data_IF_938257010493
#
_entry.id   IF_938257010493
#
_cell.length_a   1.000
_cell.length_b   1.000
_cell.length_c   1.000
_cell.angle_alpha   90.00
_cell.angle_beta   90.00
_cell.angle_gamma   90.00
#
_symmetry.space_group_name_H-M   'P 1'
#
loop_
_entity.id
_entity.type
_entity.pdbx_description
1 polymer ?
#
# COMPACT_ATOMS: atom_id res chain seq x y z
N UNK A 1 26.36 11.26 11.68
CA UNK A 1 26.36 12.39 12.87
C UNK A 1 25.18 12.28 13.42
N UNK A 2 24.66 12.07 14.29
CA UNK A 2 22.93 12.10 14.82
C UNK A 2 22.36 13.10 14.93
N UNK A 3 21.61 13.32 14.03
CA UNK A 3 20.48 14.59 14.13
C UNK A 3 20.00 14.57 15.55
N UNK A 4 19.91 15.15 16.23
CA UNK A 4 19.54 14.96 17.89
C UNK A 4 18.11 15.60 17.70
N UNK A 5 16.77 15.14 18.09
CA UNK A 5 15.76 15.23 18.61
C UNK A 5 16.03 16.63 19.46
N UNK A 6 16.00 17.75 19.17
CA UNK A 6 16.01 19.27 19.88
C UNK A 6 14.74 19.26 20.09
N UNK A 7 13.89 18.64 20.93
CA UNK A 7 12.56 18.87 21.83
C UNK A 7 12.75 18.69 23.25
N UNK A 8 13.89 19.28 23.87
CA UNK A 8 13.78 19.15 25.50
C UNK A 8 12.74 20.52 25.56
N UNK A 9 11.55 20.25 25.65
CA UNK A 9 10.48 21.01 26.44
C UNK A 9 10.68 20.44 27.86
N UNK A 10 11.01 21.07 28.81
CA UNK A 10 11.08 20.99 30.36
C UNK A 10 10.43 19.49 30.62
N UNK A 11 10.69 18.07 30.72
CA UNK A 11 9.62 17.12 30.70
C UNK A 11 9.32 16.73 31.93
N UNK A 12 9.61 17.67 33.09
CA UNK A 12 9.37 17.04 34.57
C UNK A 12 8.04 17.07 35.01
N UNK A 13 7.07 17.43 34.46
CA UNK A 13 5.98 17.41 35.21
C UNK A 13 4.59 17.25 34.03
N UNK A 14 4.95 16.46 32.99
CA UNK A 14 3.94 16.02 32.03
C UNK A 14 3.11 15.21 32.77
N UNK A 15 1.84 15.24 33.20
CA UNK A 15 0.55 13.93 33.58
C UNK A 15 0.81 13.39 32.18
N UNK A 16 -0.16 12.28 32.59
CA UNK A 16 -0.57 11.63 30.79
C UNK A 16 -1.45 11.90 30.01
N UNK A 17 -2.33 12.52 31.02
CA UNK A 17 -3.48 13.03 30.05
C UNK A 17 -2.92 14.50 29.54
N UNK A 18 -2.22 15.19 30.31
CA UNK A 18 -1.28 16.46 29.21
C UNK A 18 -0.24 15.89 28.38
N UNK A 19 0.09 14.61 28.35
CA UNK A 19 1.04 14.55 27.60
C UNK A 19 0.42 13.87 25.98
N UNK A 20 -0.93 13.39 26.15
CA UNK A 20 -1.83 12.71 25.18
C UNK A 20 -2.55 13.58 24.31
N UNK A 21 -2.83 14.84 25.63
CA UNK A 21 -3.74 15.28 25.12
C UNK A 21 -5.20 15.19 24.91
N UNK A 22 -5.54 14.15 25.76
CA UNK A 22 -6.79 13.30 26.25
C UNK A 22 -7.68 14.21 26.15
N UNK A 23 -8.03 15.45 27.15
CA UNK A 23 -9.00 16.55 27.31
C UNK A 23 -9.43 16.93 25.87
N UNK A 24 -8.59 17.82 25.06
CA UNK A 24 -8.77 17.83 23.68
C UNK A 24 -8.97 16.86 22.77
N UNK A 25 -8.53 15.30 23.00
CA UNK A 25 -9.21 14.26 21.68
C UNK A 25 -10.42 14.00 22.29
N UNK A 26 -10.69 14.10 23.83
CA UNK A 26 -12.21 13.30 24.25
C UNK A 26 -13.40 14.42 24.20
N UNK A 27 -12.85 15.37 23.79
CA UNK A 27 -13.86 16.61 23.42
C UNK A 27 -14.44 16.52 22.19
N UNK A 28 -13.49 15.70 21.24
CA UNK A 28 -13.82 15.64 19.85
C UNK A 28 -14.74 15.41 19.52
N UNK A 29 -16.06 14.65 20.05
CA UNK A 29 -16.96 13.45 19.75
C UNK A 29 -18.10 14.16 19.87
N UNK A 30 -18.28 15.46 20.14
CA UNK A 30 -19.92 16.38 20.15
C UNK A 30 -21.19 15.68 21.19
N UNK A 31 -20.93 14.89 22.04
CA UNK A 31 -21.73 14.62 23.32
C UNK A 31 -22.44 15.65 23.80
N UNK A 32 -21.96 17.25 23.75
CA UNK A 32 -22.86 18.24 24.06
C UNK A 32 -24.10 18.70 22.80
N UNK A 33 -23.71 17.92 21.65
CA UNK A 33 -24.95 18.08 20.76
C UNK A 33 -26.07 16.81 20.66
N UNK A 34 -25.67 16.39 21.57
CA UNK A 34 -27.16 14.98 22.01
C UNK A 34 -27.11 14.42 21.38
N UNK A 35 -26.08 13.48 20.68
CA UNK A 35 -25.70 12.48 19.76
C UNK A 35 -26.55 10.97 20.46
N UNK A 36 -27.22 10.52 19.36
CA UNK A 36 -27.24 8.93 20.13
C UNK A 36 -25.94 7.99 20.45
N UNK A 37 -25.91 6.91 20.84
CA UNK A 37 -24.77 6.15 21.41
C UNK A 37 -24.47 5.09 19.94
N UNK A 38 -25.11 5.08 19.06
CA UNK A 38 -24.87 4.66 17.45
C UNK A 38 -24.14 6.01 16.47
N UNK A 39 -24.30 7.31 16.86
CA UNK A 39 -23.72 8.11 15.95
C UNK A 39 -22.05 8.75 16.82
N UNK A 40 -21.85 8.03 18.20
CA UNK A 40 -20.70 8.37 18.67
C UNK A 40 -20.26 6.91 18.55
N UNK A 41 -21.00 6.31 18.17
CA UNK A 41 -19.88 4.62 18.00
C UNK A 41 -19.52 5.23 16.63
N UNK A 42 -20.08 5.40 15.84
CA UNK A 42 -19.79 5.55 14.27
C UNK A 42 -18.90 6.77 14.20
N UNK A 43 -18.61 7.82 14.93
CA UNK A 43 -17.82 9.14 15.25
C UNK A 43 -16.45 8.33 15.60
N UNK A 44 -16.43 8.04 16.36
CA UNK A 44 -15.31 6.88 17.06
C UNK A 44 -14.91 6.40 16.57
N UNK A 45 -15.51 5.37 16.17
CA UNK A 45 -14.70 4.35 15.05
C UNK A 45 -14.01 5.16 13.62
N UNK A 46 -14.34 6.29 13.15
CA UNK A 46 -13.69 7.04 12.40
C UNK A 46 -12.73 7.72 12.55
N UNK A 47 -12.64 8.60 13.69
CA UNK A 47 -11.41 9.53 14.37
C UNK A 47 -10.33 8.44 14.67
N UNK A 48 -10.86 6.88 15.18
CA UNK A 48 -9.77 6.31 15.29
C UNK A 48 -8.99 5.56 13.85
N UNK A 49 -9.77 5.51 13.12
CA UNK A 49 -9.17 5.08 11.50
C UNK A 49 -8.10 6.43 10.99
N UNK A 50 -8.68 7.94 10.92
CA UNK A 50 -8.21 8.76 10.94
C UNK A 50 -6.60 9.30 11.79
N UNK A 51 -6.76 8.87 12.83
CA UNK A 51 -5.29 8.50 13.60
C UNK A 51 -4.35 7.84 13.09
N UNK A 52 -5.06 6.30 13.01
CA UNK A 52 -4.11 5.31 12.44
C UNK A 52 -3.23 5.68 11.28
N UNK A 53 -4.41 6.30 10.27
CA UNK A 53 -3.68 6.78 8.81
C UNK A 53 -2.79 8.01 9.43
N UNK A 54 -2.95 8.87 10.17
CA UNK A 54 -1.59 9.52 10.62
C UNK A 54 -0.57 8.88 10.67
N UNK A 55 -0.89 7.99 11.87
CA UNK A 55 0.59 7.74 11.83
C UNK A 55 1.49 6.69 10.23
N UNK A 56 0.64 5.80 9.89
CA UNK A 56 0.90 5.03 8.60
C UNK A 56 1.28 5.97 7.71
N UNK A 57 0.86 6.89 7.50
CA UNK A 57 1.40 7.91 6.41
C UNK A 57 3.01 8.62 6.85
N UNK A 58 3.29 8.50 8.43
CA UNK A 58 4.47 8.84 8.80
C UNK A 58 5.35 7.99 8.61
N UNK A 59 4.96 6.53 8.73
CA UNK A 59 5.55 5.51 8.60
C UNK A 59 6.17 5.75 6.92
N UNK A 60 5.15 5.47 6.47
CA UNK A 60 5.22 5.56 4.75
C UNK A 60 6.30 6.23 4.29
N UNK A 61 6.37 7.69 4.76
CA UNK A 61 7.47 8.61 3.97
C UNK A 61 8.90 7.83 4.96
N UNK A 62 8.63 7.71 5.51
CA UNK A 62 10.24 7.40 6.38
C UNK A 62 10.79 6.04 6.04
N UNK A 63 10.12 4.88 4.84
CA UNK A 63 10.04 3.79 4.61
C UNK A 63 11.02 4.34 3.23
N UNK A 64 9.95 5.54 2.55
CA UNK A 64 10.27 6.27 0.87
C UNK A 64 11.32 6.97 1.20
N UNK A 65 12.22 7.84 2.12
CA UNK A 65 12.98 8.69 2.56
C UNK A 65 14.12 7.75 2.54
N UNK A 66 14.18 6.68 3.12
CA UNK A 66 15.13 5.74 2.91
C UNK A 66 15.50 5.29 1.94
N UNK A 67 14.58 4.38 1.25
CA UNK A 67 14.77 3.99 0.13
C UNK A 67 15.19 4.58 -0.91
N UNK A 68 14.85 6.13 -1.38
CA UNK A 68 14.89 6.86 -2.29
C UNK A 68 16.40 7.88 -2.23
N UNK A 69 17.32 7.37 -0.96
CA UNK A 69 17.98 7.62 -0.96
C UNK A 69 19.15 7.74 -2.16
N UNK A 70 20.38 7.92 -2.42
CA UNK A 70 21.13 7.67 -3.75
C UNK A 70 22.20 6.63 -3.31
N UNK A 71 22.98 5.82 -2.45
CA UNK A 71 23.31 4.77 -1.74
C UNK A 71 22.75 4.72 -0.09
N UNK A 72 21.53 3.71 -0.28
CA UNK A 72 21.19 3.12 1.19
C UNK A 72 22.42 2.24 2.11
N UNK A 73 22.44 2.25 3.04
CA UNK A 73 23.05 2.22 3.98
C UNK A 73 22.42 1.28 4.39
N UNK A 74 23.37 -0.48 4.68
CA UNK A 74 22.79 -1.81 4.71
C UNK A 74 22.16 -1.69 6.14
N UNK A 75 22.45 -0.78 7.19
CA UNK A 75 21.95 -0.67 8.61
C UNK A 75 20.55 0.26 8.66
N UNK A 76 20.51 0.56 7.15
CA UNK A 76 19.15 1.56 7.16
C UNK A 76 17.57 0.51 6.38
N UNK A 77 18.10 -0.93 5.74
CA UNK A 77 17.43 -1.62 5.40
C UNK A 77 16.34 -2.44 6.47
N UNK A 78 17.37 -2.76 7.83
CA UNK A 78 15.97 -3.28 9.04
C UNK A 78 15.14 -2.28 9.51
N UNK A 79 15.35 -0.89 9.14
CA UNK A 79 14.57 0.33 9.82
C UNK A 79 13.26 0.16 9.26
N UNK A 80 13.80 -0.02 7.87
CA UNK A 80 12.51 0.10 6.64
C UNK A 80 11.62 -1.05 6.57
N UNK A 81 12.52 -1.81 7.01
CA UNK A 81 11.40 -3.16 7.37
C UNK A 81 10.70 -3.09 9.30
N UNK A 82 11.18 -2.77 9.75
CA UNK A 82 10.51 -2.40 11.06
C UNK A 82 9.17 -1.43 10.83
N UNK A 83 9.54 -0.50 10.14
CA UNK A 83 8.57 0.60 9.79
C UNK A 83 7.44 0.11 8.94
N UNK A 84 7.47 -1.01 7.89
CA UNK A 84 6.80 -1.91 7.41
C UNK A 84 6.05 -2.60 7.87
N UNK A 85 6.73 -3.25 8.85
CA UNK A 85 6.07 -4.39 9.74
C UNK A 85 5.04 -3.84 10.54
N UNK A 86 5.42 -2.30 11.28
CA UNK A 86 4.53 -1.55 12.24
C UNK A 86 2.84 -0.73 11.31
N UNK A 87 3.10 -0.50 9.91
CA UNK A 87 2.48 -0.12 9.27
C UNK A 87 1.61 -1.39 8.63
N UNK A 88 1.90 -2.82 8.53
CA UNK A 88 1.44 -3.69 8.22
C UNK A 88 0.55 -3.99 9.34
N UNK A 89 0.70 -4.36 10.61
CA UNK A 89 0.12 -4.53 11.89
C UNK A 89 -0.65 -3.65 11.95
N UNK A 90 -1.27 -2.39 12.05
CA UNK A 90 -1.73 -1.23 12.07
C UNK A 90 -2.98 -1.47 11.01
N UNK A 91 -2.50 -1.93 9.46
CA UNK A 91 -3.55 -2.35 8.85
C UNK A 91 -4.33 -3.97 9.04
N UNK A 92 -3.46 -4.91 9.61
CA UNK A 92 -4.42 -5.72 10.38
C UNK A 92 -5.36 -5.41 11.62
N UNK A 93 -5.15 -4.72 12.54
CA UNK A 93 -5.57 -3.90 13.36
C UNK A 93 -6.63 -3.47 12.71
N UNK A 94 -6.85 -2.44 11.90
CA UNK A 94 -8.17 -1.53 11.15
C UNK A 94 -9.13 -2.69 10.14
N UNK A 95 -8.35 -3.77 9.98
CA UNK A 95 -9.49 -4.42 8.90
C UNK A 95 -9.80 -5.54 10.35
N UNK A 96 -9.92 -5.65 11.44
CA UNK A 96 -10.88 -6.03 12.57
C UNK A 96 -11.26 -5.16 12.84
N UNK A 97 -10.90 -3.71 13.23
CA UNK A 97 -11.74 -2.66 13.41
C UNK A 97 -13.19 -2.68 12.80
N UNK A 98 -13.22 -2.95 11.68
CA UNK A 98 -14.77 -3.40 10.92
C UNK A 98 -15.30 -4.21 11.62
N UNK A 99 -15.39 -5.06 12.31
CA UNK A 99 -16.09 -6.01 12.79
C UNK A 99 -17.03 -5.00 13.90
N UNK A 100 -16.13 -4.13 14.59
CA UNK A 100 -16.65 -3.39 15.82
C UNK A 100 -17.62 -2.44 14.96
N UNK A 101 -17.12 -1.74 14.21
CA UNK A 101 -17.95 -0.63 12.85
C UNK A 101 -20.00 -1.94 12.55
N UNK A 102 -19.56 -3.06 12.20
CA UNK A 102 -20.30 -4.20 12.18
C UNK A 102 -21.45 -4.50 12.76
N UNK A 103 -21.31 -3.62 14.22
CA UNK A 103 -22.47 -4.18 15.21
C UNK A 103 -22.83 -2.91 15.18
N UNK A 104 -22.94 -1.87 14.42
CA UNK A 104 -24.13 -0.79 14.30
C UNK A 104 -25.01 -1.72 13.13
N UNK A 105 -26.82 -1.23 13.56
CA UNK A 105 -27.47 -2.13 12.81
C UNK A 105 -27.66 -1.10 11.55
N UNK A 106 -28.29 -1.29 11.08
CA UNK A 106 -29.09 -0.53 9.50
C UNK A 106 -29.75 0.31 9.92
N UNK A 107 -30.99 0.30 10.52
CA UNK A 107 -31.28 0.93 11.28
C UNK A 107 -30.85 1.98 12.66
N UNK A 108 -29.83 1.20 13.01
CA UNK A 108 -29.37 2.56 13.84
C UNK A 108 -28.59 3.74 13.43
N UNK A 109 -28.22 2.82 12.17
CA UNK A 109 -27.10 3.96 10.96
C UNK A 109 -28.17 5.29 10.30
N UNK A 110 -29.62 4.46 9.64
CA UNK A 110 -30.77 5.18 9.31
C UNK A 110 -31.10 6.92 10.16
N UNK A 111 -30.93 5.88 11.39
CA UNK A 111 -31.45 6.92 12.19
C UNK A 111 -30.86 8.58 12.61
N UNK A 112 -29.41 8.41 12.48
CA UNK A 112 -29.07 9.65 12.22
C UNK A 112 -28.23 10.00 10.73
N UNK A 113 -28.76 9.19 9.95
CA UNK A 113 -27.48 9.66 8.64
C UNK A 113 -27.48 10.88 7.79
N UNK A 114 -29.37 11.55 8.35
CA UNK A 114 -29.65 12.75 7.71
C UNK A 114 -28.49 13.56 8.54
N UNK A 115 -28.46 13.49 9.59
CA UNK A 115 -27.63 14.31 9.94
C UNK A 115 -26.11 14.73 9.99
N UNK A 116 -25.64 13.37 8.96
CA UNK A 116 -24.08 13.59 8.67
C UNK A 116 -24.20 14.91 7.04
N UNK A 117 -25.40 15.15 6.82
CA UNK A 117 -25.45 15.77 5.17
C UNK A 117 -24.60 15.21 4.09
N UNK A 118 -23.71 15.49 3.70
CA UNK A 118 -22.81 15.39 2.41
C UNK A 118 -21.73 14.69 3.04
N UNK A 119 -21.51 14.65 4.19
CA UNK A 119 -20.31 13.59 4.59
C UNK A 119 -20.22 12.26 4.09
N UNK A 120 -18.60 12.20 3.88
CA UNK A 120 -18.79 10.99 3.12
C UNK A 120 -17.45 10.12 3.48
N UNK A 121 -17.49 8.93 3.83
CA UNK A 121 -15.68 8.40 4.13
C UNK A 121 -14.96 8.43 2.77
N UNK A 122 -15.45 9.02 1.91
CA UNK A 122 -14.94 8.84 0.18
C UNK A 122 -13.92 10.53 0.66
N UNK A 123 -14.39 11.19 1.66
CA UNK A 123 -13.86 12.45 1.70
C UNK A 123 -12.58 12.18 3.08
N UNK A 124 -12.33 10.76 3.09
CA UNK A 124 -10.95 10.75 4.28
C UNK A 124 -9.66 11.54 2.75
N UNK A 125 -9.50 12.63 3.47
CA UNK A 125 -7.81 13.09 2.49
C UNK A 125 -7.06 12.05 3.01
N UNK A 126 -6.53 11.35 4.02
CA UNK A 126 -5.75 11.06 4.69
C UNK A 126 -5.72 9.42 3.63
N UNK A 127 -6.63 8.90 3.64
CA UNK A 127 -6.75 7.88 2.71
C UNK A 127 -6.45 7.70 1.34
N UNK A 128 -6.52 9.12 0.69
CA UNK A 128 -6.31 9.06 -0.14
C UNK A 128 -4.35 9.77 -0.38
N UNK A 129 -4.29 10.44 0.97
CA UNK A 129 -2.97 10.60 0.65
C UNK A 129 -1.80 9.26 0.79
N UNK A 130 -2.52 8.67 1.26
CA UNK A 130 -1.60 7.13 1.58
C UNK A 130 -1.64 6.32 0.51
N UNK A 131 -3.00 6.94 -0.26
CA UNK A 131 -2.85 5.86 -1.45
C UNK A 131 -1.58 6.78 -2.66
N UNK A 132 -1.48 7.62 -2.80
CA UNK A 132 -0.56 8.64 -3.61
C UNK A 132 1.16 8.57 -3.10
N UNK A 133 1.06 8.22 -1.88
CA UNK A 133 2.67 7.93 -1.19
C UNK A 133 2.94 7.05 -1.74
N UNK A 134 1.76 5.96 -1.40
CA UNK A 134 2.45 4.20 -1.70
C UNK A 134 2.27 4.35 -3.53
N UNK A 135 1.78 5.14 -4.68
CA UNK A 135 1.76 5.19 -5.79
C UNK A 135 1.04 4.41 -6.13
N UNK A 136 -0.15 4.08 -5.76
CA UNK A 136 -1.32 3.50 -6.33
C UNK A 136 -2.43 4.42 -6.72
N UNK A 137 -2.06 5.61 -7.20
CA UNK A 137 -3.20 6.26 -7.51
C UNK A 137 -3.95 6.04 -8.87
N UNK A 138 -2.93 5.06 -9.55
CA UNK A 138 -3.01 4.82 -10.90
C UNK A 138 -3.84 3.56 -11.23
N UNK A 139 -4.29 2.63 -10.12
CA UNK A 139 -4.08 1.39 -9.94
C UNK A 139 -5.28 1.24 -9.39
N UNK A 140 -6.14 -0.23 -10.35
CA UNK A 140 -7.04 -0.51 -9.98
C UNK A 140 -8.54 0.21 -10.11
N UNK A 141 -8.06 1.37 -10.73
CA UNK A 141 -9.28 2.49 -10.99
C UNK A 141 -10.16 2.21 -12.52
N UNK A 142 -11.66 2.32 -12.63
CA UNK A 142 -12.24 1.61 -13.73
C UNK A 142 -12.64 2.68 -14.90
N UNK A 143 -12.26 3.87 -14.22
CA UNK A 143 -12.41 5.33 -15.17
C UNK A 143 -11.03 6.24 -15.17
N UNK A 144 -10.67 7.12 -16.12
CA UNK A 144 -9.71 8.11 -16.94
C UNK A 144 -10.37 9.28 -15.23
N UNK A 145 -10.90 8.73 -14.39
CA UNK A 145 -11.57 9.73 -13.16
C UNK A 145 -10.02 10.17 -12.38
N UNK A 146 -10.03 11.73 -12.78
CA UNK A 146 -9.65 13.25 -11.99
C UNK A 146 -9.09 12.19 -9.88
N UNK A 147 -8.04 11.57 -9.58
CA UNK A 147 -7.93 11.14 -8.43
C UNK A 147 -8.39 12.65 -7.63
N UNK A 148 -7.76 13.94 -7.68
CA UNK A 148 -8.46 14.72 -6.83
C UNK A 148 -9.06 15.56 -6.85
N UNK A 149 -10.74 15.23 -8.21
CA UNK A 149 -11.57 15.90 -9.06
C UNK A 149 -12.36 16.35 -7.66
N UNK A 150 -12.64 15.37 -6.90
CA UNK A 150 -13.71 14.99 -6.04
C UNK A 150 -13.37 16.12 -4.97
N UNK A 151 -12.17 16.23 -4.84
CA UNK A 151 -11.25 17.19 -3.69
C UNK A 151 -11.74 18.78 -3.98
N UNK A 152 -11.09 18.84 -5.38
CA UNK A 152 -11.08 20.52 -5.98
C UNK A 152 -12.63 21.07 -5.72
N UNK A 153 -13.72 19.83 -5.76
CA UNK A 153 -14.90 20.52 -5.47
C UNK A 153 -15.38 20.51 -4.12
N UNK A 154 -14.70 19.79 -3.20
CA UNK A 154 -14.84 20.03 -1.28
C UNK A 154 -14.54 21.50 -1.53
N UNK A 155 -12.85 22.01 -1.99
CA UNK A 155 -12.13 22.86 -1.62
C UNK A 155 -13.04 23.97 -1.63
N UNK A 156 -14.29 24.27 -2.86
CA UNK A 156 -14.95 25.19 -2.49
C UNK A 156 -15.86 25.52 -1.46
N UNK A 157 -15.66 24.45 -0.17
CA UNK A 157 -16.24 24.98 0.81
C UNK A 157 -16.32 25.33 1.90
N UNK A 158 -15.04 25.16 2.30
CA UNK A 158 -14.35 25.51 3.44
C UNK A 158 -12.90 25.72 3.72
N UNK A 159 -11.97 26.63 4.41
CA UNK A 159 -10.81 26.10 4.44
C UNK A 159 -9.92 25.30 4.79
N UNK A 160 -10.41 24.40 5.62
CA UNK A 160 -10.49 23.03 6.08
C UNK A 160 -10.04 22.42 4.64
N UNK A 161 -11.47 22.10 3.54
CA UNK A 161 -11.24 21.42 2.56
C UNK A 161 -10.33 21.77 1.50
N UNK A 162 -9.89 23.15 1.90
CA UNK A 162 -9.19 23.66 1.02
C UNK A 162 -7.44 23.04 1.58
N UNK A 163 -7.18 23.05 2.59
CA UNK A 163 -6.06 22.96 3.20
C UNK A 163 -5.86 21.27 2.66
N UNK A 164 -6.95 20.62 2.75
CA UNK A 164 -6.78 18.93 2.50
C UNK A 164 -6.57 18.93 1.33
N UNK A 165 -7.16 19.76 0.43
CA UNK A 165 -6.75 19.53 -1.39
C UNK A 165 -5.13 19.67 -1.56
N UNK A 166 -4.43 21.02 -0.84
CA UNK A 166 -2.88 21.61 -0.76
C UNK A 166 -2.23 20.28 -0.29
N UNK A 167 -2.70 19.54 0.60
CA UNK A 167 -1.90 18.89 1.43
C UNK A 167 -2.02 16.96 0.03
N UNK A 168 -2.94 17.30 -0.56
CA UNK A 168 -2.69 16.01 -1.33
C UNK A 168 -1.78 16.54 -2.77
N UNK A 169 -2.13 17.55 -3.24
CA UNK A 169 -1.25 17.76 -4.31
C UNK A 169 -0.30 18.19 -3.77
N UNK A 170 0.61 19.10 -2.84
CA UNK A 170 2.24 18.78 -2.36
C UNK A 170 2.58 17.09 -2.02
N UNK A 171 1.59 16.10 -1.79
CA UNK A 171 1.90 14.72 -2.07
C UNK A 171 2.32 14.15 -3.31
N UNK A 172 1.23 14.41 -4.58
CA UNK A 172 1.67 14.33 -5.48
C UNK A 172 2.45 14.83 -6.25
N UNK A 173 3.42 15.48 -5.80
CA UNK A 173 4.88 16.07 -6.34
C UNK A 173 6.12 15.19 -5.43
N UNK A 174 5.59 14.71 -4.35
CA UNK A 174 6.45 13.53 -3.54
C UNK A 174 6.65 12.47 -4.71
N UNK A 175 7.72 11.83 -4.14
CA UNK A 175 8.34 10.92 -4.86
C UNK A 175 7.39 9.73 -3.97
N UNK A 176 7.01 8.69 -4.53
CA UNK A 176 6.08 7.62 -4.24
C UNK A 176 7.03 6.37 -3.73
N UNK A 177 6.49 5.64 -2.83
CA UNK A 177 6.89 4.02 -2.17
C UNK A 177 7.44 3.29 -3.21
N UNK A 178 6.40 3.42 -4.07
CA UNK A 178 6.86 2.25 -5.34
C UNK A 178 7.61 2.92 -6.31
N UNK A 179 7.91 3.94 -6.70
CA UNK A 179 8.86 4.62 -7.05
C UNK A 179 10.27 4.56 -6.40
N UNK A 180 10.40 4.38 -5.07
CA UNK A 180 11.62 4.57 -4.29
C UNK A 180 11.68 3.32 -4.18
N UNK A 181 10.89 2.12 -3.87
CA UNK A 181 11.24 0.75 -4.23
C UNK A 181 11.75 0.11 -5.41
N UNK A 182 11.72 0.92 -6.45
CA UNK A 182 11.66 0.23 -8.20
C UNK A 182 12.89 0.49 -8.10
N UNK A 183 13.64 2.20 -8.20
CA UNK A 183 14.54 2.60 -8.17
C UNK A 183 16.03 1.78 -7.13
N UNK A 184 15.45 1.24 -5.65
CA UNK A 184 16.41 0.34 -4.71
C UNK A 184 16.37 -0.48 -5.69
N UNK A 185 15.68 -1.37 -6.39
CA UNK A 185 15.49 -2.90 -6.39
C UNK A 185 16.76 -2.43 -7.89
N UNK A 186 16.54 -1.71 -8.57
CA UNK A 186 16.65 -1.09 -9.79
C UNK A 186 18.51 -1.50 -9.92
N UNK A 187 19.02 -1.33 -8.48
CA UNK A 187 20.36 -1.47 -7.84
C UNK A 187 21.21 -2.42 -7.23
N UNK A 188 20.30 -3.06 -7.30
CA UNK A 188 20.62 -4.96 -6.93
C UNK A 188 21.54 -5.24 -7.88
N UNK A 189 22.65 -5.32 -7.13
CA UNK A 189 23.95 -6.12 -7.76
C UNK A 189 23.66 -7.49 -8.55
N UNK A 190 23.67 -7.79 -9.77
CA UNK A 190 23.55 -8.99 -10.44
C UNK A 190 24.88 -9.43 -11.22
N UNK A 191 24.89 -10.80 -10.43
CA UNK A 191 25.70 -11.84 -10.99
C UNK A 191 27.62 -11.04 -10.79
N UNK A 192 27.38 -10.12 -9.97
CA UNK A 192 28.55 -9.41 -9.48
C UNK A 192 29.13 -7.90 -10.12
N UNK A 193 27.81 -7.45 -10.99
CA UNK A 193 28.21 -6.36 -11.90
C UNK A 193 26.86 -5.41 -11.09
N UNK A 194 27.39 -4.05 -11.31
CA UNK A 194 26.63 -3.17 -10.39
C UNK A 194 26.08 -2.49 -11.40
N UNK A 195 24.98 -1.53 -10.52
CA UNK A 195 24.61 -0.56 -11.61
C UNK A 195 25.08 0.24 -12.20
N UNK A 196 24.96 0.34 -13.31
CA UNK A 196 25.74 1.26 -14.57
C UNK A 196 26.85 1.36 -14.34
N UNK A 197 27.43 0.17 -13.88
CA UNK A 197 29.26 -0.28 -14.35
C UNK A 197 28.96 -0.70 -16.04
N UNK A 198 30.03 -0.82 -16.99
CA UNK A 198 30.26 -0.46 -18.52
C UNK A 198 29.84 -2.20 -18.71
N UNK A 199 29.65 -3.49 -17.59
CA UNK A 199 29.40 -4.37 -18.07
C UNK A 199 27.74 -5.14 -17.68
N UNK A 200 27.12 -3.81 -16.46
CA UNK A 200 25.54 -3.99 -16.00
C UNK A 200 25.06 -4.53 -17.06
N UNK A 201 24.60 -3.88 -18.25
CA UNK A 201 24.20 -4.12 -19.32
C UNK A 201 23.98 -5.70 -19.94
N UNK A 202 25.18 -6.22 -19.77
CA UNK A 202 25.48 -7.56 -20.67
C UNK A 202 25.17 -8.64 -19.37
N UNK A 203 25.64 -8.73 -18.39
CA UNK A 203 25.44 -9.31 -17.47
C UNK A 203 24.17 -9.50 -16.89
N UNK A 204 23.29 -8.16 -17.12
CA UNK A 204 21.49 -8.77 -16.72
C UNK A 204 21.09 -9.47 -17.55
N UNK A 205 21.63 -8.56 -18.86
CA UNK A 205 20.86 -9.57 -19.88
C UNK A 205 20.94 -11.21 -19.84
N UNK A 206 22.20 -11.53 -19.68
CA UNK A 206 22.85 -12.86 -19.92
C UNK A 206 21.95 -13.39 -18.48
N UNK A 207 21.73 -12.72 -17.74
CA UNK A 207 21.45 -13.32 -15.86
C UNK A 207 19.47 -13.42 -16.56
N UNK A 208 19.12 -12.64 -17.33
CA UNK A 208 17.79 -12.97 -17.12
C UNK A 208 17.01 -13.56 -18.57
N UNK A 209 18.25 -13.68 -19.59
CA UNK A 209 18.32 -14.55 -20.77
C UNK A 209 18.38 -16.51 -20.17
N UNK A 210 19.23 -16.24 -19.40
CA UNK A 210 19.30 -17.77 -18.93
C UNK A 210 17.95 -18.19 -17.64
N UNK A 211 17.61 -17.75 -17.34
CA UNK A 211 16.42 -17.37 -16.40
C UNK A 211 15.26 -17.95 -17.18
N UNK A 212 14.87 -17.02 -18.35
CA UNK A 212 13.71 -17.30 -19.61
C UNK A 212 13.77 -18.78 -19.82
N UNK A 213 15.47 -18.87 -20.49
CA UNK A 213 15.45 -20.24 -21.42
C UNK A 213 15.12 -21.24 -20.31
N UNK A 214 15.24 -20.91 -18.77
CA UNK A 214 15.14 -22.19 -17.91
C UNK A 214 13.99 -22.10 -17.30
N UNK A 215 12.90 -21.31 -17.65
CA UNK A 215 11.68 -21.27 -17.31
C UNK A 215 10.79 -22.23 -18.04
N UNK A 216 11.21 -21.96 -19.59
CA UNK A 216 10.25 -22.41 -20.66
C UNK A 216 10.82 -23.71 -20.84
N UNK A 217 12.10 -24.16 -20.87
CA UNK A 217 12.47 -25.88 -20.28
C UNK A 217 12.32 -26.60 -19.16
N UNK A 218 11.56 -26.00 -18.38
CA UNK A 218 10.59 -26.92 -17.75
C UNK A 218 9.39 -26.61 -18.09
N UNK A 219 8.56 -25.75 -18.77
CA UNK A 219 7.65 -26.00 -18.88
C UNK A 219 7.38 -27.03 -20.54
N UNK A 220 8.50 -26.63 -21.04
CA UNK A 220 8.96 -28.33 -22.07
C UNK A 220 8.66 -29.41 -21.85
N UNK A 221 9.53 -29.64 -20.49
CA UNK A 221 9.82 -30.91 -19.81
C UNK A 221 8.51 -31.66 -19.10
N UNK A 222 7.95 -30.42 -18.43
CA UNK A 222 6.85 -31.29 -17.87
C UNK A 222 5.38 -31.70 -18.70
N UNK A 223 5.41 -30.84 -19.94
CA UNK A 223 4.41 -30.98 -20.90
C UNK A 223 4.74 -32.41 -21.79
N UNK A 224 6.42 -32.68 -22.24
CA UNK A 224 6.56 -33.54 -22.44
C UNK A 224 6.11 -34.89 -21.58
N UNK A 225 6.62 -34.61 -20.28
CA UNK A 225 6.01 -35.98 -19.28
C UNK A 225 4.76 -36.31 -19.41
N UNK A 226 3.64 -34.89 -19.43
CA UNK A 226 2.41 -35.30 -19.51
C UNK A 226 1.87 -35.76 -20.75
N UNK A 227 2.53 -35.83 -21.51
CA UNK A 227 2.05 -36.22 -22.76
C UNK A 227 2.54 -37.62 -22.88
N UNK A 228 3.31 -38.29 -22.41
CA UNK A 228 4.04 -39.26 -22.26
C UNK A 228 3.12 -40.46 -21.53
N UNK A 229 2.78 -39.17 -20.51
CA UNK A 229 1.50 -39.95 -19.42
C UNK A 229 0.10 -40.30 -20.45
N UNK A 230 -0.15 -39.68 -21.14
CA UNK A 230 -1.40 -39.86 -22.04
C UNK A 230 -2.66 -39.15 -21.47
N UNK A 231 -1.83 -37.68 -21.10
CA UNK A 231 -2.56 -36.90 -20.08
C UNK A 231 -3.54 -36.16 -21.48
N UNK A 232 -5.25 -36.26 -20.63
CA UNK A 232 -5.70 -35.94 -21.83
C UNK A 232 -5.98 -34.12 -22.28
N UNK A 233 -6.03 -33.90 -23.33
CA UNK A 233 -5.86 -32.35 -23.85
C UNK A 233 -4.75 -31.90 -23.62
N UNK A 234 -3.76 -32.34 -23.92
CA UNK A 234 -2.33 -31.80 -23.93
C UNK A 234 -1.93 -31.21 -24.71
N UNK A 235 -2.68 -29.96 -25.69
CA UNK A 235 -2.63 -29.20 -26.96
C UNK A 235 -3.02 -27.86 -25.49
N UNK A 236 -3.92 -28.05 -24.90
CA UNK A 236 -4.31 -27.08 -24.13
C UNK A 236 -3.13 -27.09 -22.77
N UNK A 237 -2.20 -27.92 -22.51
CA UNK A 237 -1.22 -27.82 -21.54
C UNK A 237 -0.36 -27.30 -22.03
N UNK A 238 0.35 -27.99 -22.62
CA UNK A 238 1.33 -26.74 -23.54
C UNK A 238 1.41 -25.39 -23.78
N UNK A 239 -0.59 -25.16 -24.54
CA UNK A 239 -0.68 -23.60 -24.44
C UNK A 239 -0.76 -22.89 -23.56
N UNK A 240 -1.08 -23.31 -21.99
CA UNK A 240 -0.77 -22.63 -20.66
C UNK A 240 0.65 -22.42 -20.29
N UNK A 241 1.44 -23.37 -20.76
CA UNK A 241 2.97 -22.81 -19.94
C UNK A 241 3.74 -21.77 -21.26
N UNK A 242 3.21 -22.37 -22.39
CA UNK A 242 3.68 -21.34 -23.40
C UNK A 242 3.19 -19.80 -23.34
N UNK A 243 1.68 -19.59 -22.85
CA UNK A 243 1.67 -18.44 -22.55
C UNK A 243 2.32 -18.20 -20.93
N UNK A 244 2.29 -19.03 -19.96
CA UNK A 244 3.43 -18.74 -19.01
C UNK A 244 4.71 -18.14 -19.48
N UNK A 245 4.97 -19.13 -19.90
CA UNK A 245 6.72 -18.35 -20.76
C UNK A 245 6.69 -16.92 -21.50
N UNK A 246 5.65 -16.72 -22.24
CA UNK A 246 5.23 -15.34 -22.70
C UNK A 246 5.29 -14.14 -21.39
N UNK A 247 4.44 -14.68 -20.14
CA UNK A 247 3.68 -13.23 -19.77
C UNK A 247 5.47 -13.28 -18.73
N UNK A 248 6.01 -14.07 -18.24
CA UNK A 248 7.42 -14.36 -17.50
C UNK A 248 8.25 -13.18 -18.85
N UNK A 249 8.37 -13.58 -19.94
CA UNK A 249 9.02 -13.02 -20.49
C UNK A 249 8.90 -10.81 -20.72
N UNK A 250 7.68 -10.85 -20.91
CA UNK A 250 6.97 -9.55 -21.04
C UNK A 250 7.01 -8.82 -19.43
N UNK A 251 6.81 -9.75 -18.45
CA UNK A 251 7.65 -9.11 -16.94
C UNK A 251 8.81 -8.76 -16.96
N UNK A 252 9.51 -9.41 -17.45
CA UNK A 252 11.10 -9.01 -17.32
C UNK A 252 11.27 -8.03 -18.68
N UNK A 253 11.26 -8.25 -19.55
CA UNK A 253 11.09 -7.70 -21.08
C UNK A 253 10.55 -6.90 -21.61
N UNK A 254 9.22 -6.05 -20.26
CA UNK A 254 8.43 -4.88 -21.38
C UNK A 254 8.85 -4.43 -22.45
N UNK A 255 8.17 -3.79 -23.40
CA UNK A 255 8.64 -3.48 -24.68
C UNK A 255 9.87 -3.68 -25.19
N UNK A 256 10.39 -4.89 -24.88
CA UNK A 256 11.32 -5.35 -25.73
C UNK A 256 12.81 -5.33 -24.84
N UNK A 257 12.67 -4.44 -24.10
CA UNK A 257 14.02 -3.79 -22.92
C UNK A 257 13.69 -4.63 -21.85
N UNK A 258 14.46 -4.97 -20.94
CA UNK A 258 14.83 -5.71 -19.79
C UNK A 258 14.51 -4.33 -18.46
N UNK A 259 13.44 -4.51 -17.62
CA UNK A 259 13.29 -3.52 -16.60
C UNK A 259 14.53 -4.08 -15.21
N UNK A 260 14.85 -3.41 -15.27
CA UNK A 260 16.44 -3.85 -14.75
C UNK A 260 16.39 -3.56 -12.54
N UNK A 261 15.02 -3.37 -12.62
CA UNK A 261 13.96 -3.38 -11.18
C UNK A 261 13.70 -4.85 -10.77
N UNK A 262 12.77 -5.58 -12.16
CA UNK A 262 12.20 -6.50 -11.86
C UNK A 262 13.34 -7.89 -12.00
N UNK A 263 14.50 -7.47 -12.78
CA UNK A 263 15.65 -8.42 -12.55
C UNK A 263 16.22 -8.26 -11.35
N UNK A 264 16.13 -7.24 -10.76
CA UNK A 264 16.77 -7.17 -9.28
C UNK A 264 15.96 -8.02 -8.42
N UNK A 265 14.76 -7.82 -8.78
CA UNK A 265 14.22 -8.31 -7.61
C UNK A 265 14.00 -9.96 -7.93
N UNK A 266 13.78 -10.29 -9.13
CA UNK A 266 14.30 -12.07 -9.45
C UNK A 266 15.05 -12.59 -9.04
N UNK A 267 16.32 -11.58 -8.90
CA UNK A 267 17.83 -11.85 -8.48
C UNK A 267 17.74 -12.42 -7.62
N UNK A 268 16.71 -11.58 -5.92
CA UNK A 268 17.19 -11.42 -4.68
C UNK A 268 16.33 -12.72 -4.27
N UNK A 269 15.06 -13.19 -5.40
CA UNK A 269 14.07 -14.10 -4.91
C UNK A 269 14.84 -15.07 -5.34
N UNK A 270 15.28 -15.49 -6.30
CA UNK A 270 16.58 -17.00 -6.91
C UNK A 270 17.90 -17.15 -6.34
N UNK A 271 18.43 -16.25 -5.23
CA UNK A 271 19.38 -16.38 -4.94
C UNK A 271 18.91 -15.97 -3.43
N UNK A 272 18.00 -16.32 -2.78
CA UNK A 272 17.65 -15.75 -1.00
C UNK A 272 18.06 -16.52 -0.21
N UNK A 273 19.37 -17.43 -0.22
CA UNK A 273 20.55 -18.35 0.42
C UNK A 273 21.56 -17.35 0.41
N UNK A 274 21.75 -16.73 -0.04
CA UNK A 274 23.08 -15.52 0.19
C UNK A 274 22.41 -14.63 1.25
N UNK A 275 23.89 -14.77 2.32
CA UNK A 275 24.01 -13.74 3.51
C UNK A 275 23.61 -12.31 2.92
N UNK A 276 23.87 -11.74 1.67
CA UNK A 276 23.96 -10.21 1.50
C UNK A 276 22.86 -9.91 0.48
N UNK A 277 21.96 -11.00 0.41
CA UNK A 277 20.51 -10.94 0.65
C UNK A 277 19.74 -11.60 0.85
N UNK A 278 20.03 -11.25 1.98
CA UNK A 278 18.65 -11.63 3.87
C UNK A 278 18.20 -10.57 3.84
N UNK A 279 18.53 -9.20 4.03
CA UNK A 279 17.71 -8.06 4.51
C UNK A 279 17.14 -7.28 2.68
N UNK A 280 17.98 -7.50 2.01
CA UNK A 280 16.88 -7.17 0.58
C UNK A 280 15.80 -8.38 0.34
N UNK A 281 15.44 -9.52 0.56
CA UNK A 281 14.39 -10.21 1.09
C UNK A 281 13.69 -9.90 1.50
N UNK A 282 14.01 -9.70 3.14
CA UNK A 282 13.31 -9.68 4.34
C UNK A 282 12.36 -8.05 4.13
N UNK A 283 12.54 -6.93 3.04
CA UNK A 283 12.29 -6.28 2.88
C UNK A 283 11.21 -6.14 1.77
N UNK A 284 11.69 -7.28 1.15
CA UNK A 284 10.56 -7.63 -0.10
C UNK A 284 9.38 -8.74 0.12
N UNK A 285 9.75 -9.32 1.11
CA UNK A 285 8.22 -9.89 1.98
C UNK A 285 8.02 -8.65 2.91
N UNK A 286 8.04 -8.11 3.64
CA UNK A 286 7.20 -7.43 4.30
C UNK A 286 6.66 -6.35 3.83
N UNK A 287 7.18 -5.50 2.16
CA UNK A 287 6.26 -5.42 1.21
C UNK A 287 5.01 -6.29 1.15
N UNK A 288 5.03 -7.23 0.17
CA UNK A 288 4.35 -8.67 0.23
C UNK A 288 3.21 -8.32 1.09
N UNK A 289 3.76 -8.41 2.34
CA UNK A 289 2.65 -8.68 3.81
C UNK A 289 2.12 -7.42 3.88
N UNK A 290 2.32 -5.88 3.99
CA UNK A 290 1.70 -4.82 3.73
C UNK A 290 0.58 -4.77 2.68
N UNK A 291 0.73 -5.26 1.21
CA UNK A 291 0.22 -5.38 -0.04
C UNK A 291 -1.44 -6.47 0.53
N UNK A 292 -0.85 -7.39 1.17
CA UNK A 292 -2.10 -8.83 1.48
C UNK A 292 -2.38 -7.73 2.92
N UNK A 293 -2.23 -7.34 3.80
CA UNK A 293 -2.92 -6.66 4.96
C UNK A 293 -3.71 -5.40 4.40
N UNK A 294 -3.37 -4.32 3.52
CA UNK A 294 -4.06 -3.80 2.90
C UNK A 294 -5.62 -4.21 1.87
N UNK A 295 -5.32 -5.10 1.44
CA UNK A 295 -6.36 -5.64 0.83
C UNK A 295 -7.40 -6.64 1.28
N UNK A 296 -7.03 -6.82 2.81
CA UNK A 296 -7.59 -7.29 3.84
C UNK A 296 -8.67 -6.40 4.18
N UNK A 297 -7.76 -5.14 4.64
CA UNK A 297 -8.61 -3.56 5.43
C UNK A 297 -9.89 -4.01 4.05
N UNK A 298 -9.13 -3.34 2.96
CA UNK A 298 -10.49 -3.26 1.85
C UNK A 298 -11.25 -4.12 1.75
N UNK A 299 -11.13 -5.24 1.81
CA UNK A 299 -12.05 -6.15 1.64
C UNK A 299 -13.14 -6.27 2.95
N UNK A 300 -12.67 -6.11 3.76
CA UNK A 300 -13.62 -6.43 5.04
C UNK A 300 -14.58 -4.88 5.12
N UNK A 301 -13.91 -3.54 4.83
CA UNK A 301 -14.89 -2.36 4.60
C UNK A 301 -15.73 -2.66 3.06
N UNK A 302 -15.36 -2.85 2.23
CA UNK A 302 -16.30 -3.37 1.66
C UNK A 302 -18.01 -4.34 1.88
N UNK A 303 -17.38 -5.37 2.76
CA UNK A 303 -18.09 -6.39 3.40
C UNK A 303 -19.42 -5.33 4.50
N UNK A 304 -18.47 -4.64 5.40
CA UNK A 304 -19.47 -3.72 6.29
C UNK A 304 -19.98 -2.60 5.57
N UNK A 305 -19.85 -2.30 4.05
CA UNK A 305 -20.58 -0.93 3.72
C UNK A 305 -21.76 -2.21 2.91
N UNK A 306 -21.71 -3.20 2.72
CA UNK A 306 -22.62 -3.81 1.82
C UNK A 306 -23.96 -4.12 3.13
N UNK A 307 -23.13 -4.59 4.49
CA UNK A 307 -23.96 -5.11 5.33
C UNK A 307 -24.97 -3.52 5.90
N UNK A 308 -24.35 -2.89 6.44
CA UNK A 308 -25.00 -1.70 6.72
C UNK A 308 -26.10 -0.63 6.23
N UNK A 309 -25.20 -0.50 4.71
CA UNK A 309 -25.82 0.53 3.51
C UNK A 309 -26.70 -0.71 2.48
N UNK A 310 -26.51 -1.87 2.32
CA UNK A 310 -26.98 -2.86 1.28
C UNK A 310 -26.20 -2.48 0.15
N UNK A 311 -27.23 -2.38 -0.79
CA UNK A 311 -26.98 -1.96 -2.82
C UNK A 311 -27.58 -0.45 -2.91
N UNK A 312 -27.83 0.58 -1.60
CA UNK A 312 -28.40 1.42 -1.95
C UNK A 312 -27.24 2.12 -2.29
N UNK A 313 -27.28 3.03 -2.64
CA UNK A 313 -26.21 4.25 -3.40
C UNK A 313 -25.87 5.16 -2.20
N UNK A 314 -24.49 5.29 -1.91
CA UNK A 314 -24.13 5.62 -0.82
C UNK A 314 -24.40 7.62 -1.06
N UNK A 315 -23.79 8.49 0.08
CA UNK A 315 -24.14 9.94 -0.22
C UNK A 315 -22.77 10.51 -1.22
N UNK A 316 -21.70 9.45 -1.20
CA UNK A 316 -21.00 9.76 -2.58
C UNK A 316 -21.38 8.66 -4.06
N UNK A 317 -21.75 9.11 -4.90
CA UNK A 317 -22.49 8.35 -6.72
C UNK A 317 -21.14 7.11 -6.15
N UNK A 318 -20.67 6.40 -5.54
CA UNK A 318 -19.59 5.11 -5.48
C UNK A 318 -20.47 3.96 -5.73
N UNK A 319 -20.69 3.40 -6.43
CA UNK A 319 -20.78 1.85 -6.68
C UNK A 319 -19.22 1.37 -6.28
N UNK A 320 -19.37 0.44 -5.10
CA UNK A 320 -18.29 -0.27 -4.67
C UNK A 320 -17.90 -1.09 -6.03
N UNK A 321 -16.67 -0.39 -6.35
CA UNK A 321 -15.73 -0.92 -7.71
C UNK A 321 -14.68 -1.07 -6.62
N UNK A 322 -14.17 -2.32 -5.69
CA UNK A 322 -13.08 -2.29 -5.22
C UNK A 322 -12.30 -3.40 -6.31
#
# INVERSE_FOLDING_TARGET
MGGGYSGAGDGSNRTYGGYLGLHELLSLQREDEGISNDEMHFIVTHQTFELWFKQVIRELREIRDILATEHVPEAQVPKAVEHLGRVTEIFRLLANQWKVMETLTPQGFLAFRDGLGTASGFESYQMREMEIILGLEHVGRVSDMDPLGHFRKLATRSDEDAAALARLEAALEETSLVSALTTWLSRTPIMGSFYGSDDDAEAVEAYVDAHLAAYTGIGDRASARMEAQGVDNIEAVKARFAAASQGAHDFLKPDGGINRARAGLLFIESYRELPLLAWPRVLVDAVVELEESMVLFRTHHARMVERIIGRRVGTGLSLIHI
#
